data_IF_608271268729
#
_entry.id   IF_608271268729
#
_cell.length_a   1.000
_cell.length_b   1.000
_cell.length_c   1.000
_cell.angle_alpha   90.00
_cell.angle_beta   90.00
_cell.angle_gamma   90.00
#
_symmetry.space_group_name_H-M   'P 1'
#
loop_
_entity.id
_entity.type
_entity.pdbx_description
1 polymer ?
#
# COMPACT_ATOMS: atom_id res chain seq x y z
N UNK A 1 24.11 66.19 39.89
CA UNK A 1 24.90 65.29 39.09
C UNK A 1 24.22 63.93 38.66
N UNK A 2 24.42 64.32 37.07
CA UNK A 2 24.12 62.70 36.55
C UNK A 2 24.82 62.23 36.04
N UNK A 3 24.83 61.11 36.43
CA UNK A 3 25.86 59.89 35.82
C UNK A 3 25.67 59.93 34.15
N UNK A 4 26.26 59.76 33.51
CA UNK A 4 26.10 59.51 31.91
C UNK A 4 26.93 57.80 31.97
N UNK A 5 25.87 57.54 30.99
CA UNK A 5 26.61 55.97 31.33
C UNK A 5 26.76 55.77 29.35
N UNK A 6 27.71 55.52 29.33
CA UNK A 6 28.38 55.39 28.11
C UNK A 6 27.95 53.92 27.45
N UNK A 7 26.65 53.78 26.24
CA UNK A 7 27.13 52.95 25.42
C UNK A 7 28.11 52.82 24.76
N UNK A 8 28.76 51.00 24.37
CA UNK A 8 29.81 50.93 23.69
C UNK A 8 28.62 50.79 22.60
N UNK A 9 28.91 51.12 21.63
CA UNK A 9 28.80 50.64 20.01
C UNK A 9 29.28 48.97 19.78
N UNK A 10 29.12 47.92 19.90
CA UNK A 10 29.31 46.90 19.69
C UNK A 10 29.39 46.73 18.05
N UNK A 11 30.53 46.58 17.41
CA UNK A 11 30.87 46.07 15.86
C UNK A 11 29.88 44.84 15.76
N UNK A 12 29.42 44.89 14.37
CA UNK A 12 28.98 43.63 13.89
C UNK A 12 30.14 42.68 13.32
N UNK A 13 30.32 41.79 13.96
CA UNK A 13 31.06 40.36 13.46
C UNK A 13 30.58 40.10 12.47
N UNK A 14 31.64 40.60 10.95
CA UNK A 14 31.15 40.45 9.40
C UNK A 14 31.81 38.59 9.92
N UNK A 15 30.67 37.85 9.68
CA UNK A 15 30.80 36.20 9.40
C UNK A 15 30.74 36.40 8.07
N UNK A 16 32.43 35.97 8.03
CA UNK A 16 32.75 35.09 6.36
C UNK A 16 32.04 34.33 5.92
N UNK A 17 31.22 34.16 5.03
CA UNK A 17 30.47 33.17 4.41
C UNK A 17 31.85 32.51 3.46
N UNK A 18 32.65 31.46 3.83
CA UNK A 18 33.83 30.76 3.02
C UNK A 18 32.50 30.42 1.81
N UNK A 19 33.21 30.69 0.75
CA UNK A 19 33.02 30.14 -0.74
C UNK A 19 32.54 28.58 -0.16
N UNK A 20 31.42 28.36 -0.80
CA UNK A 20 31.10 26.82 -0.53
C UNK A 20 31.16 26.35 -1.78
N UNK A 21 32.08 25.29 -1.91
CA UNK A 21 32.96 25.04 -3.42
C UNK A 21 32.22 24.86 -4.52
N UNK A 22 31.89 24.85 -6.07
CA UNK A 22 30.57 24.61 -6.48
C UNK A 22 30.88 23.12 -6.38
N UNK A 23 32.36 22.04 -6.08
CA UNK A 23 31.80 20.79 -5.84
C UNK A 23 30.91 20.17 -4.78
N UNK A 24 30.72 21.20 -3.49
CA UNK A 24 30.01 20.60 -2.78
C UNK A 24 28.56 21.04 -2.98
N UNK A 25 28.05 21.82 -3.55
CA UNK A 25 26.92 22.09 -3.91
C UNK A 25 26.74 20.83 -5.35
N UNK A 26 27.44 20.54 -6.18
CA UNK A 26 27.19 19.33 -7.28
C UNK A 26 27.32 18.36 -6.34
N UNK A 27 27.50 17.73 -4.85
CA UNK A 27 27.30 16.63 -4.29
C UNK A 27 26.02 16.89 -3.67
N UNK A 28 25.30 17.84 -3.03
CA UNK A 28 24.00 17.96 -2.41
C UNK A 28 22.75 17.89 -3.52
N UNK A 29 23.06 18.27 -4.99
CA UNK A 29 22.08 17.56 -5.96
C UNK A 29 21.82 16.54 -6.78
N UNK A 30 22.71 14.99 -6.20
CA UNK A 30 22.89 14.20 -6.49
C UNK A 30 21.63 13.24 -5.87
N UNK A 31 20.32 13.50 -6.56
CA UNK A 31 19.28 12.96 -6.04
C UNK A 31 19.38 11.23 -6.13
N UNK A 32 19.84 10.71 -4.75
CA UNK A 32 19.91 9.43 -4.76
C UNK A 32 18.71 8.68 -5.92
N UNK A 33 19.18 7.74 -6.57
CA UNK A 33 18.29 6.94 -7.57
C UNK A 33 17.25 6.02 -6.26
N UNK A 34 16.49 6.20 -6.97
CA UNK A 34 14.95 4.85 -6.12
C UNK A 34 15.68 4.01 -6.61
N UNK A 35 15.37 2.71 -5.81
CA UNK A 35 15.57 1.41 -6.32
C UNK A 35 14.90 0.74 -4.83
N UNK A 36 13.72 0.28 -4.83
CA UNK A 36 12.63 0.04 -4.52
C UNK A 36 12.16 -1.53 -4.31
N UNK A 37 12.20 -2.34 -3.34
CA UNK A 37 10.96 -3.66 -3.51
C UNK A 37 10.09 -3.76 -2.67
N UNK A 38 9.24 -3.58 -3.61
CA UNK A 38 7.48 -4.00 -2.87
C UNK A 38 7.15 -5.58 -2.31
N UNK A 39 6.68 -5.68 -0.96
CA UNK A 39 6.25 -6.93 -0.84
C UNK A 39 4.48 -6.66 -0.81
N UNK A 40 3.83 -7.32 -1.50
CA UNK A 40 2.44 -6.85 -1.35
C UNK A 40 1.86 -8.38 -0.88
N UNK A 41 0.82 -8.01 0.46
CA UNK A 41 0.26 -9.04 1.15
C UNK A 41 -1.52 -8.40 1.05
N UNK A 42 -2.02 -9.39 0.49
CA UNK A 42 -3.58 -9.61 1.22
C UNK A 42 -3.91 -9.95 2.70
N UNK A 43 -4.98 -9.07 3.34
CA UNK A 43 -4.81 -9.37 4.82
C UNK A 43 -5.60 -10.72 4.85
N UNK A 44 -4.77 -11.37 6.31
CA UNK A 44 -5.50 -12.92 6.47
C UNK A 44 -7.13 -12.63 6.70
N UNK A 45 -7.56 -14.15 6.98
CA UNK A 45 -9.07 -14.48 6.53
C UNK A 45 -9.45 -13.96 7.67
N UNK A 46 -10.63 -13.43 7.78
CA UNK A 46 -11.70 -12.96 8.10
C UNK A 46 -12.77 -13.38 8.65
N UNK A 47 -13.88 -13.41 10.18
CA UNK A 47 -15.06 -13.78 9.79
C UNK A 47 -15.93 -13.87 9.03
N UNK A 48 -15.89 -12.21 8.70
CA UNK A 48 -16.60 -12.20 7.34
C UNK A 48 -16.75 -12.84 5.91
N UNK A 49 -15.26 -13.19 5.41
CA UNK A 49 -14.76 -14.18 4.37
C UNK A 49 -15.11 -15.52 4.57
N UNK A 50 -15.20 -15.49 6.00
CA UNK A 50 -15.67 -17.05 5.85
C UNK A 50 -17.55 -17.42 5.88
N UNK A 51 -17.99 -16.16 6.41
CA UNK A 51 -19.35 -16.09 6.06
C UNK A 51 -19.50 -15.77 4.63
N UNK A 52 -18.96 -15.25 3.57
CA UNK A 52 -18.98 -14.89 2.40
C UNK A 52 -19.60 -13.30 2.47
N UNK A 53 -19.67 -13.11 3.15
CA UNK A 53 -20.11 -11.50 3.21
C UNK A 53 -19.32 -10.26 2.64
N UNK A 54 -19.84 -9.49 1.46
CA UNK A 54 -19.23 -8.59 1.10
C UNK A 54 -18.77 -7.69 2.06
N UNK A 55 -17.17 -7.33 2.04
CA UNK A 55 -16.63 -6.78 2.58
C UNK A 55 -15.24 -5.83 2.41
N UNK A 56 -15.58 -4.50 2.38
CA UNK A 56 -15.39 -3.40 1.94
C UNK A 56 -14.64 -2.42 3.07
N UNK A 57 -15.35 -1.15 3.32
CA UNK A 57 -15.03 -0.10 4.57
C UNK A 57 -15.04 -1.26 5.86
N UNK A 58 -16.39 -1.87 6.22
CA UNK A 58 -16.91 -2.56 6.93
C UNK A 58 -15.36 -3.79 7.25
N UNK A 59 -15.66 -4.43 8.61
CA UNK A 59 -14.64 -4.86 9.14
C UNK A 59 -15.06 -6.01 10.43
N UNK A 60 -13.90 -6.76 9.75
CA UNK A 60 -14.70 -8.22 10.89
C UNK A 60 -13.48 -8.46 11.39
N UNK A 61 -13.27 -9.11 12.65
CA UNK A 61 -11.61 -10.12 13.23
C UNK A 61 -11.17 -10.95 12.42
N UNK A 62 -9.71 -10.85 12.10
CA UNK A 62 -9.46 -12.08 11.85
C UNK A 62 -9.91 -13.67 12.77
N UNK A 63 -9.74 -13.86 11.51
CA UNK A 63 -9.88 -15.90 12.16
C UNK A 63 -8.83 -16.31 12.86
N UNK A 64 -8.64 -17.45 13.52
CA UNK A 64 -7.18 -18.34 13.79
C UNK A 64 -6.57 -19.06 12.51
N UNK A 65 -7.44 -18.85 11.45
CA UNK A 65 -6.62 -19.42 9.95
C UNK A 65 -6.21 -17.87 9.65
N UNK A 66 -6.69 -17.25 9.56
CA UNK A 66 -6.18 -15.77 9.06
C UNK A 66 -4.93 -15.19 10.11
N UNK A 67 -4.58 -15.11 11.41
CA UNK A 67 -3.83 -14.61 12.23
C UNK A 67 -2.43 -16.15 12.22
N UNK A 68 -2.87 -17.17 11.90
CA UNK A 68 -1.74 -18.37 11.57
C UNK A 68 -1.17 -17.89 10.16
N UNK A 69 -2.19 -18.15 9.35
CA UNK A 69 -1.47 -16.97 7.73
C UNK A 69 -0.73 -16.19 7.60
N UNK A 70 -0.81 -15.09 8.64
CA UNK A 70 -0.01 -13.98 8.91
C UNK A 70 1.08 -14.20 9.47
N UNK A 71 1.29 -15.04 10.23
CA UNK A 71 2.45 -15.39 11.06
C UNK A 71 3.52 -16.15 10.20
N UNK A 72 2.98 -17.61 9.45
CA UNK A 72 3.78 -17.95 8.35
C UNK A 72 4.25 -17.33 7.48
N UNK A 73 3.49 -16.00 6.87
CA UNK A 73 4.16 -15.00 6.05
C UNK A 73 5.04 -14.31 6.76
N UNK A 74 5.23 -13.86 8.06
CA UNK A 74 5.96 -13.09 8.96
C UNK A 74 7.48 -14.25 8.90
N UNK A 75 7.07 -15.21 9.22
CA UNK A 75 8.16 -16.47 9.25
C UNK A 75 8.82 -16.83 7.41
N UNK A 76 8.08 -16.75 6.40
CA UNK A 76 8.52 -16.82 5.14
C UNK A 76 9.30 -15.78 5.09
N UNK A 77 9.28 -14.82 5.49
CA UNK A 77 9.49 -12.99 5.19
C UNK A 77 10.61 -12.77 6.04
N UNK A 78 11.19 -13.33 6.77
CA UNK A 78 12.17 -12.87 8.39
C UNK A 78 12.96 -12.59 7.37
N UNK A 79 13.68 -13.08 6.63
CA UNK A 79 15.43 -12.82 6.02
C UNK A 79 14.98 -11.53 5.15
N UNK A 80 14.09 -11.04 5.08
CA UNK A 80 13.86 -9.29 3.93
C UNK A 80 13.84 -8.62 5.08
N UNK A 81 15.25 -7.66 5.05
CA UNK A 81 15.68 -6.29 5.93
C UNK A 81 14.44 -5.42 5.22
N UNK A 82 13.15 -5.72 5.77
CA UNK A 82 12.21 -4.16 5.74
C UNK A 82 12.82 -3.28 6.61
N UNK A 83 12.53 -1.45 5.74
CA UNK A 83 12.72 -0.50 6.16
C UNK A 83 11.86 0.27 6.79
N UNK A 84 10.58 -0.33 5.99
CA UNK A 84 8.81 0.27 6.94
C UNK A 84 7.89 -0.56 6.43
N UNK A 85 7.04 -0.75 7.11
CA UNK A 85 5.75 -1.60 6.78
C UNK A 85 4.64 -0.19 6.36
N UNK A 86 3.45 -0.67 5.78
CA UNK A 86 2.29 0.43 5.22
C UNK A 86 1.48 -0.45 5.25
N UNK A 87 -0.09 -0.13 5.81
CA UNK A 87 -1.23 -0.79 6.21
C UNK A 87 -2.02 -0.15 5.58
N UNK A 88 -3.56 -0.78 5.19
CA UNK A 88 -4.53 0.39 5.13
C UNK A 88 -4.75 0.64 6.51
N UNK A 89 -5.75 1.82 6.62
CA UNK A 89 -6.46 2.09 8.00
C UNK A 89 -7.58 1.13 8.28
N UNK A 90 -7.80 0.04 7.81
CA UNK A 90 -8.66 -1.10 8.23
C UNK A 90 -8.21 -2.15 9.13
N UNK A 91 -8.58 -2.54 10.26
CA UNK A 91 -8.49 -3.05 11.72
C UNK A 91 -7.79 -4.45 10.50
N UNK A 92 -8.48 -5.11 10.07
CA UNK A 92 -8.03 -6.47 9.31
C UNK A 92 -6.53 -6.61 9.02
N UNK A 93 -6.13 -5.34 8.27
CA UNK A 93 -4.72 -5.03 7.51
C UNK A 93 -3.95 -4.96 8.60
N UNK A 94 -4.44 -3.69 9.22
CA UNK A 94 -3.34 -3.56 10.98
C UNK A 94 -3.14 -4.79 11.52
N UNK A 95 -3.95 -5.47 11.97
CA UNK A 95 -3.32 -6.73 12.70
C UNK A 95 -2.26 -7.71 11.81
N UNK A 96 -3.13 -8.14 10.35
CA UNK A 96 -2.41 -8.83 9.55
C UNK A 96 -0.79 -8.38 9.66
N UNK A 97 -0.64 -7.02 9.34
CA UNK A 97 0.64 -6.28 9.14
C UNK A 97 1.66 -6.94 10.73
N UNK A 98 0.82 -6.16 11.89
CA UNK A 98 1.01 -6.67 13.01
C UNK A 98 1.82 -8.40 13.04
N UNK A 99 1.05 -9.39 12.85
CA UNK A 99 1.25 -10.70 12.97
C UNK A 99 2.62 -11.10 11.91
N UNK A 100 2.47 -10.52 10.54
CA UNK A 100 3.65 -10.54 10.15
C UNK A 100 4.94 -9.91 10.18
N UNK A 101 4.86 -8.74 11.08
CA UNK A 101 5.88 -8.09 11.66
C UNK A 101 6.82 -8.40 12.90
N UNK A 102 5.82 -9.15 13.30
CA UNK A 102 5.73 -9.74 15.17
C UNK A 102 6.86 -9.22 16.52
N UNK A 103 7.92 -9.45 16.40
CA UNK A 103 8.92 -8.13 17.65
C UNK A 103 10.12 -8.28 16.23
N UNK A 104 10.18 -7.81 15.58
CA UNK A 104 10.94 -7.05 14.39
C UNK A 104 10.80 -5.16 14.72
N UNK A 105 11.71 -4.78 14.62
CA UNK A 105 12.14 -3.35 14.66
C UNK A 105 11.51 -2.57 13.46
N UNK A 106 10.29 -2.66 13.05
CA UNK A 106 10.09 -1.95 11.85
C UNK A 106 8.88 -1.01 12.17
N UNK A 107 8.73 -0.07 11.07
CA UNK A 107 8.05 0.94 11.42
C UNK A 107 6.77 1.04 10.61
N UNK A 108 5.52 0.67 11.48
CA UNK A 108 4.16 0.30 10.53
C UNK A 108 3.55 1.93 10.77
N UNK A 109 3.45 2.00 9.31
CA UNK A 109 2.28 3.50 8.58
C UNK A 109 1.08 2.95 8.50
N UNK A 110 0.12 3.74 7.98
CA UNK A 110 -1.13 3.64 7.47
C UNK A 110 -1.59 4.79 6.83
N UNK A 111 -2.27 4.47 5.30
CA UNK A 111 -2.26 4.82 4.32
C UNK A 111 -4.07 4.20 3.65
N UNK A 112 -4.83 5.32 4.12
CA UNK A 112 -6.00 5.32 3.62
C UNK A 112 -6.28 4.96 1.92
N UNK A 113 -5.21 5.58 1.47
CA UNK A 113 -5.24 4.70 -0.10
C UNK A 113 -5.43 3.66 -0.05
N UNK A 114 -4.89 2.47 0.62
CA UNK A 114 -4.72 1.00 0.61
C UNK A 114 -5.75 0.39 1.18
N UNK A 115 -6.83 0.95 1.25
CA UNK A 115 -8.59 0.89 1.64
C UNK A 115 -8.65 -0.13 0.56
N UNK A 116 -10.06 -1.17 1.18
CA UNK A 116 -10.17 -1.74 0.22
C UNK A 116 -11.51 -0.99 -0.71
N UNK A 117 -11.44 -1.67 -1.86
CA UNK A 117 -13.01 -1.20 -2.68
C UNK A 117 -14.10 -0.98 -1.25
N UNK A 118 -14.74 0.42 -1.39
CA UNK A 118 -15.91 0.66 -0.83
C UNK A 118 -17.16 0.47 -1.73
N UNK A 119 -17.46 -1.29 -0.91
CA UNK A 119 -19.16 -1.30 -1.80
C UNK A 119 -20.51 -0.71 -1.41
N UNK A 120 -20.75 0.59 -0.45
CA UNK A 120 -21.67 0.73 0.17
C UNK A 120 -22.53 -0.30 0.16
N UNK A 121 -23.75 0.03 0.14
CA UNK A 121 -24.87 -1.18 0.50
C UNK A 121 -24.41 -2.49 0.21
N UNK A 122 -23.99 -2.46 -0.31
CA UNK A 122 -23.70 -3.72 -0.25
C UNK A 122 -23.05 -4.86 0.50
N UNK A 123 -22.40 -4.13 1.40
CA UNK A 123 -21.14 -4.52 2.57
C UNK A 123 -22.20 -5.14 3.69
N UNK A 124 -21.65 -6.16 4.25
CA UNK A 124 -22.11 -6.90 4.61
C UNK A 124 -23.01 -7.94 4.26
N UNK A 125 -23.69 -7.69 3.45
CA UNK A 125 -24.99 -8.51 2.43
C UNK A 125 -23.63 -9.87 2.10
N UNK A 126 -24.69 -11.12 2.19
CA UNK A 126 -24.25 -12.75 1.66
C UNK A 126 -23.53 -12.29 -0.17
N UNK A 127 -22.94 -12.16 -0.42
CA UNK A 127 -21.87 -12.18 -1.75
C UNK A 127 -23.05 -13.31 -2.38
N UNK A 128 -22.93 -14.59 -2.46
CA UNK A 128 -24.42 -15.30 -3.41
C UNK A 128 -25.45 -14.50 -3.73
N UNK A 129 -26.14 -13.58 -2.63
CA UNK A 129 -27.52 -12.99 -2.95
C UNK A 129 -27.16 -11.68 -3.90
N UNK A 130 -25.77 -11.44 -4.07
CA UNK A 130 -25.87 -10.17 -4.82
C UNK A 130 -25.56 -11.12 -6.73
N UNK A 131 -24.59 -12.36 -6.69
CA UNK A 131 -24.57 -12.59 -8.08
C UNK A 131 -25.47 -12.38 -9.28
N UNK A 132 -27.18 -12.64 -9.00
CA UNK A 132 -27.64 -12.00 -10.44
C UNK A 132 -27.76 -11.00 -10.53
N UNK A 133 -27.44 -10.47 -9.72
CA UNK A 133 -27.37 -8.24 -9.83
C UNK A 133 -26.93 -7.87 -11.04
N UNK A 134 -27.39 -7.96 -11.98
CA UNK A 134 -26.75 -7.05 -13.43
C UNK A 134 -25.13 -6.26 -12.93
N UNK A 135 -25.19 -5.43 -12.08
CA UNK A 135 -23.76 -4.87 -11.87
C UNK A 135 -23.38 -5.27 -11.02
N UNK A 136 -23.52 -6.31 -10.27
CA UNK A 136 -22.31 -7.44 -9.31
C UNK A 136 -21.78 -8.17 -10.78
N UNK A 137 -22.93 -8.81 -11.49
CA UNK A 137 -21.58 -9.22 -12.96
C UNK A 137 -20.56 -8.51 -13.60
N UNK A 138 -21.25 -7.33 -13.88
CA UNK A 138 -20.38 -5.97 -14.21
C UNK A 138 -19.07 -6.37 -12.95
N UNK A 139 -19.49 -5.77 -12.09
CA UNK A 139 -18.04 -5.62 -11.11
C UNK A 139 -17.38 -7.20 -10.94
N UNK A 140 -17.56 -8.09 -11.23
CA UNK A 140 -16.86 -9.32 -10.96
C UNK A 140 -16.44 -9.32 -12.51
N UNK A 141 -16.77 -9.59 -13.75
CA UNK A 141 -16.73 -10.11 -14.76
C UNK A 141 -16.04 -8.15 -16.20
N UNK A 142 -16.58 -7.31 -16.29
CA UNK A 142 -16.90 -6.51 -16.78
C UNK A 142 -16.54 -4.94 -15.96
N UNK A 143 -15.04 -4.81 -15.36
CA UNK A 143 -15.10 -3.51 -14.75
C UNK A 143 -15.34 -2.43 -15.59
N UNK A 144 -15.06 -2.02 -16.43
CA UNK A 144 -15.33 -1.03 -17.73
C UNK A 144 -16.83 -0.46 -17.29
N UNK A 145 -17.77 -1.11 -17.66
CA UNK A 145 -18.99 -1.33 -17.58
C UNK A 145 -19.32 -0.86 -15.77
N UNK A 146 -18.83 -1.44 -15.11
CA UNK A 146 -19.38 -1.03 -13.38
C UNK A 146 -19.23 0.30 -13.25
N UNK A 147 -20.42 0.95 -12.60
CA UNK A 147 -20.40 2.16 -12.00
C UNK A 147 -21.09 2.63 -11.00
N UNK A 148 -20.82 1.35 -10.02
CA UNK A 148 -21.26 1.93 -8.89
C UNK A 148 -22.49 2.15 -8.05
N UNK A 149 -23.33 2.68 -9.36
CA UNK A 149 -24.51 2.54 -9.04
C UNK A 149 -25.61 2.51 -8.39
N UNK A 150 -25.90 0.91 -8.33
CA UNK A 150 -26.69 0.18 -7.27
C UNK A 150 -26.47 0.15 -5.92
N UNK A 151 -25.16 -0.10 -5.46
CA UNK A 151 -25.04 0.56 -4.64
C UNK A 151 -23.87 1.58 -3.46
N UNK A 152 -24.17 2.33 -4.37
CA UNK A 152 -23.12 3.76 -4.06
C UNK A 152 -21.85 3.70 -3.58
N UNK A 153 -20.98 2.50 -4.40
CA UNK A 153 -20.02 2.12 -4.00
C UNK A 153 -18.70 2.88 -4.78
N UNK A 154 -17.51 2.54 -5.17
CA UNK A 154 -16.60 3.22 -5.49
C UNK A 154 -16.25 2.12 -6.60
N UNK A 155 -15.98 2.99 -7.46
CA UNK A 155 -15.32 2.57 -9.27
C UNK A 155 -14.17 2.13 -9.31
N UNK A 156 -13.74 1.38 -10.25
CA UNK A 156 -12.41 0.34 -10.61
C UNK A 156 -11.59 2.00 -10.74
N UNK A 157 -11.55 2.83 -11.60
CA UNK A 157 -11.13 3.85 -11.62
C UNK A 157 -10.87 4.62 -10.64
N UNK A 158 -11.89 5.56 -9.91
CA UNK A 158 -11.69 5.89 -8.30
C UNK A 158 -10.72 5.36 -7.57
N UNK A 159 -10.88 3.65 -7.35
CA UNK A 159 -10.21 2.76 -6.90
C UNK A 159 -8.44 2.62 -7.09
N UNK A 160 -8.36 2.63 -8.65
CA UNK A 160 -6.83 2.70 -9.34
C UNK A 160 -6.10 4.09 -8.76
N UNK A 161 -6.84 5.53 -9.33
CA UNK A 161 -6.63 6.57 -9.04
C UNK A 161 -5.87 6.29 -7.43
N UNK A 162 -7.02 6.19 -6.66
CA UNK A 162 -5.94 6.68 -5.18
C UNK A 162 -5.02 5.22 -4.39
N UNK A 163 -5.14 4.40 -4.89
CA UNK A 163 -4.24 3.36 -4.88
C UNK A 163 -2.22 3.59 -5.62
N UNK A 164 -2.73 3.81 -6.38
CA UNK A 164 -1.49 4.48 -7.24
C UNK A 164 -0.97 5.20 -6.78
N UNK A 165 -1.95 6.90 -6.22
CA UNK A 165 -1.47 7.64 -5.18
C UNK A 165 -0.75 7.19 -4.25
N UNK A 166 -1.04 6.48 -3.29
CA UNK A 166 -0.76 5.97 -2.55
C UNK A 166 0.66 5.02 -2.31
N UNK A 167 1.11 4.35 -3.46
CA UNK A 167 1.65 4.00 -3.59
C UNK A 167 3.46 4.95 -4.16
N UNK A 168 2.61 6.07 -5.04
CA UNK A 168 3.75 7.02 -5.49
C UNK A 168 4.38 8.00 -4.05
N UNK A 169 2.92 7.90 -3.23
CA UNK A 169 3.17 8.88 -1.33
C UNK A 169 4.35 8.04 -1.01
N UNK A 170 4.28 6.63 -1.35
CA UNK A 170 5.59 5.87 -0.26
C UNK A 170 6.78 5.86 -1.14
N UNK A 171 6.64 6.04 -2.24
CA UNK A 171 7.82 5.67 -3.09
C UNK A 171 8.68 7.39 -2.82
N UNK A 172 7.91 8.59 -2.63
CA UNK A 172 8.39 9.88 -2.59
C UNK A 172 9.47 10.05 -1.18
N UNK A 173 8.81 8.98 0.01
CA UNK A 173 9.22 9.12 1.27
C UNK A 173 11.01 8.24 1.41
N UNK A 174 10.41 6.93 0.53
CA UNK A 174 12.05 5.93 0.27
C UNK A 174 12.73 6.09 -0.48
N UNK A 175 14.08 5.92 -0.93
CA UNK A 175 14.93 6.11 -2.17
C UNK A 175 15.16 4.72 -1.96
N UNK A 176 15.25 3.52 -0.88
CA UNK A 176 16.34 2.45 -1.44
C UNK A 176 15.81 1.16 -0.57
N UNK A 177 14.81 -0.12 -0.36
CA UNK A 177 14.97 -0.94 0.13
C UNK A 177 13.89 -1.76 0.16
N UNK A 178 13.36 -2.47 1.22
CA UNK A 178 12.65 -3.42 1.07
C UNK A 178 10.76 -2.73 1.84
N UNK A 179 9.68 -2.64 1.38
CA UNK A 179 8.74 -2.12 2.16
C UNK A 179 7.70 -3.82 1.94
N UNK A 180 7.19 -3.45 3.44
CA UNK A 180 6.20 -4.80 3.61
C UNK A 180 4.87 -3.68 2.99
N UNK A 181 3.67 -4.07 2.23
CA UNK A 181 2.36 -3.40 1.97
C UNK A 181 1.30 -4.58 2.40
N UNK A 182 0.59 -4.16 3.50
CA UNK A 182 -0.73 -5.06 3.83
C UNK A 182 -2.47 -4.27 3.60
N UNK A 183 -3.03 -4.55 2.55
CA UNK A 183 -4.21 -4.15 1.97
C UNK A 183 -5.07 -5.09 1.43
N UNK A 184 -5.86 -5.32 0.55
CA UNK A 184 -7.14 -5.93 0.50
C UNK A 184 -7.02 -6.64 -0.82
N UNK A 185 -8.22 -7.68 -1.13
CA UNK A 185 -8.28 -8.40 -2.37
C UNK A 185 -8.73 -7.58 -3.85
N UNK A 186 -9.31 -6.92 -3.56
CA UNK A 186 -9.78 -5.85 -5.05
C UNK A 186 -8.86 -5.25 -5.14
N UNK A 187 -8.44 -4.09 -4.14
CA UNK A 187 -7.00 -2.69 -4.07
C UNK A 187 -6.26 -3.77 -4.98
N UNK A 188 -5.31 -4.72 -4.00
CA UNK A 188 -4.42 -5.49 -4.76
C UNK A 188 -4.51 -6.12 -6.22
N UNK A 189 -5.09 -6.85 -6.60
CA UNK A 189 -5.20 -7.32 -7.76
C UNK A 189 -5.26 -6.30 -8.76
N UNK A 190 -6.44 -5.12 -8.68
CA UNK A 190 -6.33 -3.67 -9.07
C UNK A 190 -4.96 -3.49 -9.52
N UNK A 191 -4.32 -2.89 -8.25
CA UNK A 191 -2.94 -1.85 -8.15
C UNK A 191 -1.43 -3.25 -8.92
N UNK A 192 -1.97 -4.68 -8.56
CA UNK A 192 -1.01 -5.33 -9.39
C UNK A 192 -1.25 -5.26 -10.64
N UNK A 193 -2.25 -5.52 -11.54
CA UNK A 193 -2.36 -5.65 -12.58
C UNK A 193 -2.11 -4.02 -13.39
N UNK A 194 -2.29 -3.14 -13.00
CA UNK A 194 -2.24 -1.77 -13.02
C UNK A 194 -0.40 -1.80 -13.46
N UNK A 195 0.35 -2.09 -12.31
CA UNK A 195 1.63 -2.11 -12.28
C UNK A 195 2.07 -3.16 -13.34
N UNK A 196 1.62 -4.19 -14.07
CA UNK A 196 2.03 -4.99 -14.67
C UNK A 196 1.45 -4.87 -15.95
N UNK A 197 1.17 -3.49 -16.29
CA UNK A 197 0.66 -3.11 -17.57
C UNK A 197 -0.59 -2.88 -17.89
N UNK A 198 -1.39 -3.09 -17.10
CA UNK A 198 -3.17 -3.17 -17.54
C UNK A 198 -3.58 -1.82 -17.06
N UNK A 199 -4.76 -1.56 -17.48
CA UNK A 199 -5.59 -0.19 -17.04
C UNK A 199 -6.90 -1.09 -16.26
N UNK A 200 -7.75 0.31 -15.48
CA UNK A 200 -8.93 -0.43 -14.97
C UNK A 200 -9.83 -1.23 -15.26
N UNK A 201 -10.15 -0.68 -16.56
CA UNK A 201 -11.09 -1.50 -16.95
C UNK A 201 -11.03 -3.00 -18.01
N UNK A 202 -9.39 -3.26 -17.97
CA UNK A 202 -9.35 -4.79 -18.27
C UNK A 202 -8.46 -5.13 -17.31
N UNK A 203 -8.30 -5.00 -15.62
CA UNK A 203 -7.47 -5.57 -14.72
C UNK A 203 -7.91 -6.74 -14.15
N UNK A 204 -8.90 -7.15 -14.86
CA UNK A 204 -9.88 -8.28 -14.62
C UNK A 204 -9.56 -9.48 -15.67
N UNK A 205 -8.84 -9.52 -16.88
CA UNK A 205 -8.12 -10.45 -17.88
C UNK A 205 -7.74 -11.31 -17.64
N UNK A 206 -7.46 -12.50 -17.95
CA UNK A 206 -7.10 -13.79 -17.34
C UNK A 206 -4.94 -13.65 -17.42
N UNK A 207 -5.22 -12.62 -18.61
CA UNK A 207 -3.74 -12.60 -18.60
C UNK A 207 -3.06 -11.40 -17.99
N UNK A 208 -4.16 -10.35 -16.86
CA UNK A 208 -3.89 -9.62 -16.36
C UNK A 208 -3.97 -9.92 -15.46
N UNK A 209 -4.39 -9.85 -14.09
CA UNK A 209 -4.50 -10.61 -12.88
C UNK A 209 -4.96 -11.89 -12.64
N UNK A 210 -4.50 -11.81 -11.10
CA UNK A 210 -5.30 -13.28 -10.45
C UNK A 210 -5.71 -12.93 -9.31
N UNK A 211 -6.73 -13.73 -8.79
CA UNK A 211 -7.11 -13.52 -7.39
C UNK A 211 -6.87 -13.80 -6.35
N UNK A 212 -6.48 -13.09 -5.51
CA UNK A 212 -5.11 -13.00 -4.35
C UNK A 212 -5.78 -14.10 -2.83
N UNK A 213 -4.75 -14.86 -2.74
CA UNK A 213 -5.31 -15.47 -1.75
C UNK A 213 -5.40 -14.61 -0.46
N UNK A 214 -5.56 -14.68 0.77
CA UNK A 214 -5.31 -14.63 2.12
C UNK A 214 -3.80 -14.39 2.46
N UNK A 215 -3.49 -13.42 2.85
CA UNK A 215 -1.60 -13.77 3.23
C UNK A 215 -0.22 -14.22 2.28
N UNK A 216 -1.16 -14.35 0.83
CA UNK A 216 -0.40 -14.38 -0.09
C UNK A 216 0.53 -13.29 -0.81
N UNK A 217 2.12 -13.97 -0.99
CA UNK A 217 2.72 -12.45 -1.39
C UNK A 217 3.27 -12.17 -2.35
N UNK A 218 2.94 -10.98 -2.91
CA UNK A 218 3.28 -10.57 -4.54
C UNK A 218 4.68 -9.49 -4.64
N UNK A 219 5.40 -9.59 -5.13
CA UNK A 219 6.84 -8.60 -5.07
C UNK A 219 6.71 -8.46 -6.29
N UNK A 220 7.44 -6.42 -6.66
CA UNK A 220 7.15 -5.73 -6.86
C UNK A 220 8.21 -4.86 -7.02
N UNK A 221 9.34 -4.89 -8.48
CA UNK A 221 10.10 -3.52 -7.97
C UNK A 221 10.42 -2.58 -8.28
N UNK A 222 10.87 -1.43 -7.93
CA UNK A 222 10.52 0.01 -9.01
C UNK A 222 11.51 0.49 -8.93
N UNK A 223 12.27 1.28 -9.69
CA UNK A 223 13.42 2.08 -10.21
C UNK A 223 12.86 2.77 -11.18
N UNK A 224 13.77 4.09 -10.90
CA UNK A 224 13.51 5.54 -11.64
C UNK A 224 13.83 5.57 -12.87
N UNK A 225 14.25 4.34 -13.51
CA UNK A 225 15.14 4.30 -15.04
C UNK A 225 13.79 3.43 -16.01
N UNK A 226 13.34 2.49 -15.16
CA UNK A 226 12.28 1.39 -15.61
C UNK A 226 10.96 1.77 -15.08
N UNK A 227 10.68 2.32 -14.40
CA UNK A 227 9.55 1.76 -13.49
C UNK A 227 8.82 0.82 -12.62
N UNK A 228 8.00 0.19 -12.97
CA UNK A 228 7.61 -1.28 -11.81
C UNK A 228 7.96 -2.26 -12.70
N UNK A 229 8.32 -3.42 -12.00
CA UNK A 229 8.50 -4.65 -12.82
C UNK A 229 8.04 -5.66 -11.68
N UNK A 230 6.89 -6.32 -12.05
CA UNK A 230 6.47 -7.01 -11.59
C UNK A 230 7.07 -8.68 -10.84
N UNK A 231 7.56 -9.31 -10.23
CA UNK A 231 8.54 -10.63 -9.78
C UNK A 231 7.71 -11.46 -10.18
N UNK A 232 6.68 -11.00 -8.89
CA UNK A 232 5.89 -12.70 -8.75
C UNK A 232 4.16 -12.05 -8.24
N UNK A 233 3.17 -12.76 -8.43
CA UNK A 233 2.11 -12.17 -7.64
C UNK A 233 1.76 -13.80 -7.15
N UNK A 234 0.88 -13.36 -5.80
CA UNK A 234 0.04 -14.47 -5.06
C UNK A 234 0.52 -15.54 -4.90
N UNK A 235 1.92 -15.88 -4.63
CA UNK A 235 2.87 -16.89 -3.90
C UNK A 235 2.51 -16.95 -2.38
N UNK A 236 1.64 -18.60 -2.59
CA UNK A 236 0.94 -19.16 -1.35
C UNK A 236 1.39 -19.91 -0.87
N UNK A 237 3.01 -20.62 -1.65
CA UNK A 237 3.38 -21.79 -1.06
C UNK A 237 3.75 -22.00 0.58
N UNK A 238 4.10 -20.79 1.27
CA UNK A 238 4.50 -20.67 2.64
C UNK A 238 3.69 -21.21 3.10
N UNK A 239 2.15 -21.32 3.06
CA UNK A 239 0.81 -21.60 3.35
C UNK A 239 0.57 -23.25 3.65
N UNK A 240 1.23 -23.71 2.67
CA UNK A 240 1.17 -25.41 3.14
C UNK A 240 1.70 -25.96 4.12
#
# INVERSE_FOLDING_TARGET
MPCIVQWQVITPVKIMIKEVSASLIFFMDMKMKKQLTFYFIRHGKTVWNTEGLMQGHGDSPLTEEGVNGAKKTGVALNHIPFIAAYSSVLKRTIATASHIIGKRDIPLFHHQGLNEQYFGSWEGKVVDTLREHPEFKQLIKDPANYKAQANGGETFEQLGERAMKALQDIIKIHDQGNILIVSHGHTLRLLLALLNGATWQNHRDEDKSVSLINTSISVVHYDDENGFRVEKMNDANHLK
#
